data_IF_084785507843
#
_entry.id   IF_084785507843
#
_cell.length_a   1.000
_cell.length_b   1.000
_cell.length_c   1.000
_cell.angle_alpha   90.00
_cell.angle_beta   90.00
_cell.angle_gamma   90.00
#
_symmetry.space_group_name_H-M   'P 1'
#
loop_
_entity.id
_entity.type
_entity.pdbx_description
1 polymer ?
#
# COMPACT_ATOMS: atom_id res chain seq x y z
N UNK A 1 7.07 16.10 3.61
CA UNK A 1 6.81 14.75 3.59
C UNK A 1 7.73 13.73 2.21
N UNK A 2 8.79 13.17 2.11
CA UNK A 2 9.09 12.46 1.42
C UNK A 2 10.42 13.03 -0.02
N UNK A 3 9.43 14.65 -0.21
CA UNK A 3 10.46 15.07 -1.09
C UNK A 3 10.07 14.47 -2.60
N UNK A 4 9.11 13.98 -2.88
CA UNK A 4 8.81 13.03 -3.85
C UNK A 4 9.68 13.47 -5.32
N UNK A 5 9.04 15.14 -5.57
CA UNK A 5 9.61 15.43 -6.67
C UNK A 5 11.38 15.85 -6.45
N UNK A 6 11.86 15.65 -5.90
CA UNK A 6 14.02 15.48 -5.89
C UNK A 6 13.91 13.96 -6.28
N UNK A 7 13.05 12.51 -6.49
CA UNK A 7 13.22 11.67 -7.02
C UNK A 7 13.62 11.56 -8.54
N UNK A 8 15.27 11.70 -9.17
CA UNK A 8 15.79 11.29 -10.32
C UNK A 8 15.18 10.41 -11.26
N UNK A 9 14.41 10.73 -11.97
CA UNK A 9 13.66 10.04 -13.24
C UNK A 9 14.14 10.00 -14.61
N UNK A 10 14.05 9.44 -15.74
CA UNK A 10 14.61 9.50 -16.68
C UNK A 10 14.22 10.50 -17.62
N UNK A 11 14.66 10.63 -18.68
CA UNK A 11 14.61 11.82 -19.40
C UNK A 11 12.45 11.08 -20.17
N UNK A 12 12.74 9.95 -20.51
CA UNK A 12 11.30 9.28 -20.65
C UNK A 12 10.45 10.12 -20.11
N UNK A 13 10.34 9.87 -18.87
CA UNK A 13 8.97 10.24 -17.47
C UNK A 13 9.01 11.65 -18.21
N UNK A 14 9.62 12.88 -18.23
CA UNK A 14 9.85 14.01 -18.65
C UNK A 14 8.69 14.30 -19.68
N UNK A 15 9.35 13.42 -20.62
CA UNK A 15 8.28 13.21 -21.92
C UNK A 15 6.86 13.20 -21.65
N UNK A 16 6.99 12.07 -20.87
CA UNK A 16 5.38 11.47 -20.74
C UNK A 16 4.34 12.72 -19.61
N UNK A 17 5.38 13.31 -18.66
CA UNK A 17 4.56 13.97 -18.31
C UNK A 17 4.22 15.42 -18.91
N UNK A 18 5.08 15.83 -19.67
CA UNK A 18 4.89 17.11 -20.92
C UNK A 18 3.56 16.72 -21.74
N UNK A 19 3.53 15.43 -22.43
CA UNK A 19 2.34 15.10 -23.12
C UNK A 19 1.14 14.87 -22.18
N UNK A 20 1.17 14.37 -20.87
CA UNK A 20 -0.24 14.75 -20.61
C UNK A 20 -0.73 16.08 -19.49
N UNK A 21 0.02 17.22 -19.79
CA UNK A 21 -0.03 18.24 -18.85
C UNK A 21 0.07 18.07 -17.46
N UNK A 22 0.90 16.69 -16.68
CA UNK A 22 1.36 16.41 -15.56
C UNK A 22 2.62 16.84 -15.10
N UNK A 23 3.15 16.85 -13.85
CA UNK A 23 4.03 16.79 -13.53
C UNK A 23 4.59 15.60 -13.44
N UNK A 24 6.31 15.28 -13.15
CA UNK A 24 6.53 13.96 -13.20
C UNK A 24 6.40 13.22 -11.82
N UNK A 25 6.68 13.96 -10.90
CA UNK A 25 5.65 13.26 -9.69
C UNK A 25 4.47 12.71 -9.99
N UNK A 26 3.21 13.38 -10.53
CA UNK A 26 1.72 13.13 -10.97
C UNK A 26 2.04 11.35 -11.37
N UNK A 27 2.61 11.70 -12.78
CA UNK A 27 2.78 10.61 -12.93
C UNK A 27 3.58 9.39 -12.82
N UNK A 28 4.46 9.47 -11.98
CA UNK A 28 4.91 8.43 -10.97
C UNK A 28 4.22 7.89 -9.84
N UNK A 29 3.66 9.15 -9.37
CA UNK A 29 2.10 8.74 -7.88
C UNK A 29 1.44 8.09 -9.03
N UNK A 30 0.93 8.11 -9.83
CA UNK A 30 -0.21 7.86 -10.51
C UNK A 30 0.14 6.30 -11.54
N UNK A 31 1.34 6.21 -11.86
CA UNK A 31 1.91 4.46 -12.80
C UNK A 31 1.80 3.72 -11.08
N UNK A 32 2.62 4.56 -10.06
CA UNK A 32 2.97 3.45 -8.73
C UNK A 32 1.30 3.19 -7.79
N UNK A 33 0.55 3.74 -7.99
CA UNK A 33 -0.87 3.70 -7.33
C UNK A 33 -1.42 2.42 -8.73
N UNK A 34 -1.44 2.54 -9.55
CA UNK A 34 -1.51 1.98 -10.77
C UNK A 34 -1.49 0.43 -10.94
N UNK A 35 0.22 0.55 -10.63
CA UNK A 35 0.73 -0.62 -10.28
C UNK A 35 0.16 -1.49 -9.49
N UNK A 36 -0.02 -1.00 -8.20
CA UNK A 36 -0.10 -1.54 -6.90
C UNK A 36 -1.77 -2.18 -6.76
N UNK A 37 -2.73 -2.06 -7.28
CA UNK A 37 -3.72 -1.89 -7.96
C UNK A 37 -4.15 -3.51 -8.05
N UNK A 38 -2.99 -3.54 -9.69
CA UNK A 38 -2.87 -4.64 -10.29
C UNK A 38 -2.28 -5.77 -8.92
N UNK A 39 -1.44 -5.63 -8.41
CA UNK A 39 -0.90 -6.82 -7.58
C UNK A 39 -1.43 -6.61 -5.99
N UNK A 40 -2.69 -5.88 -5.95
CA UNK A 40 -2.98 -6.32 -4.51
C UNK A 40 -3.26 -7.92 -4.37
N UNK A 41 -2.77 -7.84 -3.38
CA UNK A 41 -2.97 -9.50 -2.57
C UNK A 41 -4.32 -10.18 -1.97
N UNK A 42 -4.44 -10.98 -2.15
CA UNK A 42 -5.98 -11.78 -1.96
C UNK A 42 -5.83 -11.60 -0.67
N UNK A 43 -5.34 -12.05 0.37
CA UNK A 43 -5.20 -12.07 1.79
C UNK A 43 -4.51 -11.32 2.65
N UNK A 44 -4.78 -10.84 4.06
CA UNK A 44 -3.33 -10.26 4.77
C UNK A 44 -2.36 -11.34 4.94
N UNK A 45 -2.43 -12.65 4.79
CA UNK A 45 -1.32 -13.70 5.38
C UNK A 45 -0.28 -13.89 3.96
N UNK A 46 -1.07 -13.06 2.85
CA UNK A 46 0.26 -13.14 1.70
C UNK A 46 0.69 -11.56 1.86
N UNK A 47 0.76 -11.53 2.90
CA UNK A 47 1.92 -9.63 2.85
C UNK A 47 2.79 -9.91 4.09
N UNK A 48 2.84 -11.51 4.72
CA UNK A 48 3.29 -12.08 5.71
C UNK A 48 5.23 -12.19 4.76
N UNK A 49 5.52 -11.16 5.67
CA UNK A 49 7.36 -10.66 6.04
C UNK A 49 8.15 -12.08 6.67
N UNK A 50 8.92 -12.40 6.01
CA UNK A 50 10.01 -14.07 6.63
C UNK A 50 11.32 -12.71 6.67
N UNK A 51 11.85 -12.73 8.01
CA UNK A 51 13.10 -12.37 8.44
C UNK A 51 13.45 -13.41 9.00
N UNK A 52 15.08 -13.73 8.64
CA UNK A 52 15.75 -14.78 8.72
C UNK A 52 16.15 -15.02 10.22
N UNK A 53 16.59 -13.56 10.97
CA UNK A 53 16.52 -13.21 12.52
C UNK A 53 15.85 -13.18 13.56
N UNK A 54 14.69 -12.65 12.72
CA UNK A 54 13.41 -12.25 13.83
C UNK A 54 12.09 -13.10 13.36
N UNK A 55 11.78 -13.96 12.35
CA UNK A 55 11.14 -14.75 11.73
C UNK A 55 10.00 -14.56 11.13
N UNK A 56 9.08 -14.39 11.21
CA UNK A 56 7.76 -13.43 10.27
C UNK A 56 7.03 -12.74 11.37
N UNK A 57 6.79 -11.58 10.67
CA UNK A 57 5.76 -10.74 11.03
C UNK A 57 4.89 -10.72 9.73
N UNK A 58 3.50 -11.15 10.62
CA UNK A 58 1.98 -11.42 9.49
C UNK A 58 1.53 -10.34 9.18
N UNK A 59 0.72 -10.34 8.39
CA UNK A 59 0.47 -8.82 7.86
C UNK A 59 -0.93 -8.73 8.12
N UNK A 60 -2.02 -9.60 9.10
CA UNK A 60 -2.53 -9.09 9.81
C UNK A 60 -1.80 -8.05 10.70
N UNK A 61 -0.93 -8.38 11.40
CA UNK A 61 0.08 -7.68 12.63
C UNK A 61 0.33 -6.08 12.06
N UNK A 62 1.04 -5.81 10.45
CA UNK A 62 0.93 -4.44 10.02
C UNK A 62 -0.24 -4.33 9.45
N UNK A 63 -1.46 -4.58 9.00
CA UNK A 63 -2.58 -4.12 8.72
C UNK A 63 -2.99 -3.81 10.19
N UNK A 64 -3.23 -3.98 11.07
CA UNK A 64 -3.50 -3.44 12.88
C UNK A 64 -2.60 -2.71 12.73
N UNK A 65 -0.95 -2.67 13.06
CA UNK A 65 -0.28 -1.27 13.22
C UNK A 65 -0.77 0.18 12.28
N UNK A 66 -0.88 -0.47 10.88
CA UNK A 66 -1.67 0.49 9.96
C UNK A 66 -2.79 1.20 10.84
N UNK A 67 -3.31 0.36 10.36
CA UNK A 67 -4.99 1.06 10.52
C UNK A 67 -5.90 1.15 11.89
N UNK A 68 -4.31 0.24 13.03
CA UNK A 68 -4.99 0.30 14.31
C UNK A 68 -6.09 -0.74 14.57
N UNK A 69 -6.42 -0.95 15.84
CA UNK A 69 -7.15 -1.94 16.67
C UNK A 69 -7.90 -1.68 17.63
N UNK A 70 -9.21 -1.62 17.78
CA UNK A 70 -9.81 -1.60 18.77
C UNK A 70 -9.01 -2.44 20.12
N UNK A 71 -9.22 -2.23 21.66
CA UNK A 71 -8.41 -2.50 22.47
C UNK A 71 -9.55 -3.94 22.84
N UNK A 72 -8.98 -5.22 23.71
CA UNK A 72 -9.34 -6.50 24.43
C UNK A 72 -10.41 -5.86 25.23
N UNK A 73 -11.61 -6.50 25.17
CA UNK A 73 -12.49 -6.86 26.60
C UNK A 73 -12.12 -6.32 27.78
N UNK A 74 -10.53 -6.34 27.95
CA UNK A 74 -10.00 -5.90 29.00
C UNK A 74 -9.49 -4.66 29.37
N UNK A 75 -9.41 -3.99 28.22
CA UNK A 75 -8.81 -2.56 27.71
C UNK A 75 -7.48 -2.90 27.10
N UNK A 76 -7.09 -4.17 26.85
CA UNK A 76 -5.20 -4.11 26.89
C UNK A 76 -5.57 -4.03 24.84
N UNK A 77 -3.93 -4.02 25.22
CA UNK A 77 -3.74 -4.24 22.88
C UNK A 77 -4.31 -3.73 21.86
N UNK A 78 -4.76 -2.72 22.42
CA UNK A 78 -5.03 -1.38 21.74
C UNK A 78 -4.38 -0.65 20.75
N UNK A 79 -4.87 -0.16 19.25
CA UNK A 79 -3.65 0.38 18.73
C UNK A 79 -4.28 1.65 18.19
N UNK A 80 -4.01 2.64 18.30
CA UNK A 80 -4.65 3.73 17.53
C UNK A 80 -5.02 3.88 16.17
N UNK A 81 -6.51 4.56 15.78
CA UNK A 81 -6.96 3.97 14.65
C UNK A 81 -6.22 5.37 13.93
N UNK A 82 -5.27 5.03 13.21
CA UNK A 82 -4.00 6.31 12.43
C UNK A 82 -5.23 6.90 11.25
N UNK A 83 -6.19 5.56 10.37
CA UNK A 83 -7.18 6.25 9.76
C UNK A 83 -8.44 7.51 10.05
N UNK A 84 -8.64 6.76 10.89
CA UNK A 84 -9.85 7.92 11.64
C UNK A 84 -9.13 9.18 12.14
N UNK A 85 -8.06 9.15 13.01
CA UNK A 85 -6.97 10.41 12.98
C UNK A 85 -7.25 10.99 11.87
N UNK A 86 -6.47 10.77 10.93
CA UNK A 86 -6.51 11.13 9.53
C UNK A 86 -7.57 11.85 8.61
N UNK A 87 -9.13 11.05 8.80
CA UNK A 87 -10.39 11.45 8.53
C UNK A 87 -10.96 12.46 9.55
N UNK A 88 -10.15 12.27 10.78
CA UNK A 88 -10.77 14.05 11.42
C UNK A 88 -10.08 15.01 11.17
N UNK A 89 -8.80 15.03 10.85
CA UNK A 89 -7.47 16.24 10.70
C UNK A 89 -7.44 16.36 9.28
N UNK A 90 -8.13 15.80 7.86
CA UNK A 90 -8.17 16.39 6.49
C UNK A 90 -9.59 15.76 5.91
N UNK A 91 -10.43 16.90 5.22
CA UNK A 91 -11.47 16.19 4.82
C UNK A 91 -11.31 15.55 3.53
N UNK A 92 -12.30 14.43 3.52
CA UNK A 92 -11.89 13.10 2.41
C UNK A 92 -11.46 13.15 1.05
N UNK A 93 -12.05 14.60 0.24
CA UNK A 93 -12.01 14.63 -0.71
C UNK A 93 -10.26 15.20 -1.00
N UNK A 94 -9.51 16.01 0.02
CA UNK A 94 -8.44 16.20 0.41
C UNK A 94 -6.85 14.97 0.22
N UNK A 95 -7.55 13.70 0.90
CA UNK A 95 -6.84 13.04 0.92
C UNK A 95 -7.08 11.87 -0.18
N UNK A 96 -8.27 12.01 -1.38
CA UNK A 96 -7.97 11.61 -2.40
C UNK A 96 -7.68 12.13 -3.18
N UNK A 97 -7.44 13.41 -3.35
CA UNK A 97 -6.64 14.05 -4.37
C UNK A 97 -5.15 13.86 -4.50
N UNK A 98 -4.78 13.66 -2.97
CA UNK A 98 -3.45 13.55 -2.85
C UNK A 98 -3.32 12.24 -1.66
N UNK A 99 -3.84 11.00 -2.29
CA UNK A 99 -3.95 9.85 -1.76
C UNK A 99 -2.65 8.87 -1.53
N UNK A 100 -1.68 9.32 -2.59
CA UNK A 100 -0.42 8.33 -2.08
C UNK A 100 0.71 9.03 -1.36
N UNK A 101 0.68 10.30 -1.19
CA UNK A 101 0.83 11.39 0.01
C UNK A 101 0.17 11.03 1.49
N UNK A 102 -0.49 10.48 1.44
CA UNK A 102 -1.86 10.07 2.71
C UNK A 102 -1.32 8.91 3.21
N UNK A 103 -1.36 7.93 2.28
CA UNK A 103 -1.08 6.87 2.20
C UNK A 103 0.75 6.42 2.79
N UNK A 104 1.33 7.61 2.52
CA UNK A 104 2.97 7.46 3.40
C UNK A 104 2.89 8.07 4.55
N UNK A 105 2.26 9.06 4.73
CA UNK A 105 1.71 9.34 5.63
C UNK A 105 1.09 8.49 6.71
N UNK A 106 0.62 7.63 6.14
CA UNK A 106 -0.20 6.44 7.27
C UNK A 106 0.76 5.88 7.67
N UNK A 107 2.32 5.23 6.56
CA UNK A 107 3.08 4.33 7.30
C UNK A 107 3.71 5.05 8.23
N UNK A 108 4.09 6.66 8.00
CA UNK A 108 4.71 7.34 9.01
C UNK A 108 3.94 7.26 10.43
N UNK A 109 2.89 7.14 10.14
CA UNK A 109 2.29 7.61 11.97
C UNK A 109 2.37 5.61 12.43
N UNK A 110 2.03 4.98 11.77
CA UNK A 110 2.21 3.50 12.16
C UNK A 110 4.08 3.29 12.40
N UNK A 111 4.57 3.73 11.91
CA UNK A 111 6.08 3.42 12.38
C UNK A 111 6.32 4.41 13.90
N UNK A 112 6.03 5.52 13.41
CA UNK A 112 6.10 5.96 14.92
C UNK A 112 5.50 6.01 16.22
N UNK A 113 4.14 5.18 15.87
CA UNK A 113 3.54 4.63 16.83
C UNK A 113 4.46 3.10 17.59
N UNK A 114 5.61 2.66 16.64
CA UNK A 114 5.86 1.62 16.82
C UNK A 114 6.85 2.10 17.44
N UNK A 115 7.40 3.26 17.06
CA UNK A 115 9.16 3.19 17.62
C UNK A 115 9.02 4.66 18.82
N UNK A 116 8.13 5.33 18.26
CA UNK A 116 7.83 6.31 20.05
C UNK A 116 6.69 5.60 20.80
N UNK A 117 5.52 4.94 20.82
CA UNK A 117 5.10 4.15 21.67
C UNK A 117 5.62 3.52 22.75
N UNK A 118 4.78 3.09 23.59
CA UNK A 118 5.13 2.04 24.87
C UNK A 118 5.01 0.57 24.20
N UNK A 119 5.83 0.23 23.61
CA UNK A 119 6.32 -1.02 23.08
C UNK A 119 7.59 -1.72 24.02
N UNK A 120 7.62 -2.85 24.55
CA UNK A 120 8.79 -3.51 24.82
C UNK A 120 9.85 -3.21 24.11
N UNK A 121 11.60 -3.63 24.23
CA UNK A 121 12.64 -2.79 23.51
C UNK A 121 12.55 -4.28 22.32
N UNK A 122 12.37 -5.75 22.84
CA UNK A 122 12.10 -6.74 22.18
C UNK A 122 11.29 -6.39 20.46
N UNK A 123 10.19 -5.52 20.88
CA UNK A 123 9.67 -5.17 19.89
C UNK A 123 9.82 -4.37 18.85
N UNK A 124 10.66 -3.53 19.26
CA UNK A 124 11.55 -2.57 18.86
C UNK A 124 12.80 -2.80 17.69
N UNK A 125 13.73 -3.70 18.58
CA UNK A 125 14.35 -4.41 17.91
C UNK A 125 13.76 -6.01 16.34
N UNK A 126 12.94 -6.15 16.71
CA UNK A 126 12.22 -7.04 15.73
C UNK A 126 12.00 -6.15 14.70
N UNK A 127 11.42 -4.57 14.96
CA UNK A 127 10.80 -3.58 13.56
C UNK A 127 12.33 -2.85 13.14
N UNK A 128 13.30 -2.63 14.10
CA UNK A 128 14.33 -2.50 13.22
C UNK A 128 15.14 -3.01 12.20
N UNK A 129 15.33 -4.67 12.59
CA UNK A 129 15.81 -5.40 11.66
C UNK A 129 14.49 -5.17 10.39
N UNK A 130 13.25 -5.43 10.71
CA UNK A 130 12.25 -5.21 9.56
C UNK A 130 12.43 -4.26 9.14
N UNK A 131 12.84 -3.06 9.58
CA UNK A 131 12.77 -1.74 8.67
C UNK A 131 13.98 -1.63 7.53
N UNK A 132 15.15 -2.49 7.98
CA UNK A 132 16.53 -2.64 7.17
C UNK A 132 15.99 -3.81 5.89
N UNK A 133 15.28 -4.56 5.49
CA UNK A 133 14.11 -5.33 4.65
C UNK A 133 13.50 -4.46 3.76
N UNK A 134 13.67 -4.27 2.36
CA UNK A 134 12.80 -3.23 1.80
C UNK A 134 11.86 -3.97 1.47
N UNK A 135 11.59 -5.69 1.59
CA UNK A 135 10.02 -6.09 1.55
C UNK A 135 9.11 -5.89 2.35
N UNK A 136 9.53 -4.95 4.04
CA UNK A 136 8.71 -4.89 4.63
C UNK A 136 7.63 -3.50 4.60
N UNK A 137 8.87 -2.48 3.97
CA UNK A 137 7.98 -1.35 4.16
C UNK A 137 7.26 -1.85 2.21
N UNK A 138 7.58 -2.00 1.79
CA UNK A 138 6.96 -2.40 0.37
C UNK A 138 5.68 -2.96 0.83
N UNK A 139 5.67 -4.08 1.65
CA UNK A 139 4.08 -4.88 2.36
C UNK A 139 3.58 -3.66 3.22
N UNK A 140 4.33 -2.65 4.06
CA UNK A 140 3.66 -2.16 4.86
C UNK A 140 2.63 -0.84 3.28
N UNK A 141 3.26 -0.41 1.99
CA UNK A 141 2.96 0.12 1.22
C UNK A 141 1.84 0.01 0.88
N UNK A 142 1.76 -1.43 0.50
CA UNK A 142 0.67 -2.12 -0.15
C UNK A 142 -0.87 -2.08 0.60
N UNK A 143 -0.21 -2.68 1.86
CA UNK A 143 -1.42 -2.64 2.80
C UNK A 143 -1.65 -1.06 3.02
N UNK A 144 -0.92 -0.01 2.91
CA UNK A 144 -1.42 0.98 3.28
C UNK A 144 -2.26 1.48 2.00
N UNK A 145 -1.97 1.35 0.42
CA UNK A 145 -2.69 1.60 -0.55
C UNK A 145 -4.17 0.98 -0.22
N UNK A 146 -4.20 0.05 -0.10
CA UNK A 146 -5.16 -1.18 -0.13
C UNK A 146 -6.38 -0.60 0.77
N UNK A 147 -5.60 -0.21 2.06
CA UNK A 147 -6.60 0.30 3.49
C UNK A 147 -7.41 1.44 3.02
N UNK A 148 -6.28 2.49 2.84
CA UNK A 148 -6.93 3.62 3.05
C UNK A 148 -7.75 4.45 1.83
N UNK A 149 -7.94 3.31 0.38
CA UNK A 149 -8.55 3.24 -0.72
C UNK A 149 -9.85 2.19 -0.17
N UNK A 150 -9.86 1.33 0.78
CA UNK A 150 -10.89 0.46 0.77
C UNK A 150 -12.07 1.21 1.70
N UNK A 151 -11.37 2.37 2.93
CA UNK A 151 -11.73 3.07 3.93
C UNK A 151 -12.40 4.35 3.42
N UNK A 152 -11.76 4.78 2.31
CA UNK A 152 -12.66 6.21 1.46
C UNK A 152 -13.98 5.27 0.76
N UNK A 153 -13.71 4.47 0.26
CA UNK A 153 -15.18 3.82 -0.40
C UNK A 153 -16.18 3.40 0.73
N UNK A 154 -15.64 2.86 2.20
CA UNK A 154 -16.61 2.72 2.61
C UNK A 154 -17.38 3.85 2.92
N UNK A 155 -16.94 5.09 2.87
CA UNK A 155 -17.40 6.50 2.69
C UNK A 155 -18.28 7.27 1.87
N UNK A 156 -18.24 6.32 0.98
CA UNK A 156 -18.76 6.70 -0.21
C UNK A 156 -17.99 7.62 -1.39
N UNK A 157 -16.72 7.59 -0.98
CA UNK A 157 -15.63 8.35 -1.64
C UNK A 157 -15.17 7.46 -2.85
N UNK A 158 -15.17 7.78 -4.37
CA UNK A 158 -14.59 7.30 -5.49
C UNK A 158 -13.52 7.56 -5.59
N UNK A 159 -12.49 6.97 -5.43
CA UNK A 159 -11.08 7.54 -5.93
C UNK A 159 -10.76 8.06 -7.32
N UNK A 160 -9.77 8.54 -7.08
CA UNK A 160 -9.22 9.16 -8.23
C UNK A 160 -8.60 8.70 -9.23
N UNK A 161 -7.85 7.77 -8.25
CA UNK A 161 -7.03 6.89 -9.05
C UNK A 161 -8.16 5.10 -9.22
N UNK A 162 -8.40 5.70 -11.12
CA UNK A 162 -9.98 4.57 -10.97
C UNK A 162 -9.49 3.27 -11.26
N UNK A 163 -8.11 2.38 -11.51
CA UNK A 163 -8.37 1.79 -11.77
C UNK A 163 -8.15 0.93 -10.17
N UNK A 164 -7.14 1.57 -9.30
CA UNK A 164 -7.61 0.95 -8.04
C UNK A 164 -9.18 1.13 -7.51
N UNK A 165 -9.59 2.00 -7.52
CA UNK A 165 -11.44 2.40 -7.16
C UNK A 165 -11.96 0.67 -7.39
N UNK A 166 -11.62 0.59 -8.99
CA UNK A 166 -12.27 -0.59 -9.87
C UNK A 166 -12.22 -1.75 -8.92
N UNK A 167 -10.81 -1.82 -9.06
CA UNK A 167 -10.09 -3.15 -8.28
C UNK A 167 -10.96 -3.59 -7.19
N UNK A 168 -10.14 -2.55 -6.07
CA UNK A 168 -11.42 -2.38 -4.68
C UNK A 168 -12.83 -3.08 -4.75
N UNK A 169 -13.57 -2.16 -5.44
CA UNK A 169 -14.85 -2.69 -5.75
C UNK A 169 -15.24 -4.16 -6.22
N UNK A 170 -14.32 -4.12 -6.86
CA UNK A 170 -14.64 -5.74 -7.44
C UNK A 170 -14.13 -7.02 -6.53
N UNK A 171 -12.79 -6.74 -5.89
CA UNK A 171 -12.46 -7.33 -4.59
C UNK A 171 -13.69 -7.78 -3.48
N UNK A 172 -14.70 -6.39 -3.26
CA UNK A 172 -15.15 -6.26 -2.19
C UNK A 172 -16.61 -7.28 -2.59
N UNK A 173 -17.16 -6.98 -4.38
CA UNK A 173 -18.25 -7.61 -4.61
C UNK A 173 -18.06 -9.04 -4.67
N UNK A 174 -16.59 -9.75 -5.27
CA UNK A 174 -16.48 -11.04 -5.06
C UNK A 174 -15.63 -11.71 -4.00
N UNK A 175 -15.50 -11.28 -3.19
CA UNK A 175 -14.97 -11.82 -1.71
C UNK A 175 -15.55 -13.45 -1.25
N UNK A 176 -16.42 -13.46 -1.42
CA UNK A 176 -17.15 -14.90 -0.94
C UNK A 176 -16.09 -15.94 -2.21
N UNK A 177 -16.19 -15.44 -3.85
CA UNK A 177 -15.51 -16.26 -4.41
C UNK A 177 -14.08 -16.22 -3.95
N UNK A 178 -13.22 -15.03 -3.71
CA UNK A 178 -11.80 -15.38 -3.05
C UNK A 178 -11.72 -15.85 -2.11
N UNK A 179 -12.36 -15.85 -1.12
CA UNK A 179 -12.84 -16.79 0.07
C UNK A 179 -12.44 -18.51 -0.46
N UNK A 180 -13.75 -18.70 -1.20
CA UNK A 180 -13.44 -20.32 -1.73
C UNK A 180 -12.48 -21.03 -2.84
N UNK A 181 -12.08 -19.83 -3.05
CA UNK A 181 -10.65 -19.74 -4.09
C UNK A 181 -9.33 -20.19 -3.22
N UNK A 182 -9.47 -19.75 -2.03
CA UNK A 182 -8.09 -20.25 -0.82
C UNK A 182 -8.85 -21.33 0.12
N UNK A 183 -10.48 -21.81 0.08
CA UNK A 183 -10.44 -22.54 1.22
C UNK A 183 -10.07 -24.25 0.96
N UNK A 184 -9.61 -24.53 -0.23
CA UNK A 184 -9.32 -25.71 -0.64
C UNK A 184 -7.72 -26.04 -0.56
N UNK A 185 -7.09 -25.00 -0.78
CA UNK A 185 -5.40 -24.74 -0.72
C UNK A 185 -4.77 -25.89 0.44
N UNK A 186 -4.27 -26.86 0.30
CA UNK A 186 -3.27 -27.31 0.77
C UNK A 186 -2.05 -27.66 1.46
N UNK A 187 -1.70 -27.84 -0.43
CA UNK A 187 0.07 -27.22 -0.88
C UNK A 187 0.13 -26.36 -1.39
N UNK A 188 1.67 -26.13 -1.49
CA UNK A 188 2.38 -24.92 -1.95
C UNK A 188 1.38 -24.39 -3.61
N UNK A 189 1.40 -25.83 -4.58
CA UNK A 189 0.83 -25.73 -5.44
C UNK A 189 -0.24 -25.47 -5.97
N UNK A 190 -1.54 -25.83 -4.27
CA UNK A 190 -2.69 -25.83 -5.12
C UNK A 190 -2.57 -23.73 -4.60
N UNK A 191 -1.70 -23.16 -3.85
CA UNK A 191 -1.40 -21.76 -3.32
C UNK A 191 -1.30 -21.34 -4.88
N UNK A 192 0.05 -21.83 -5.80
CA UNK A 192 0.20 -21.11 -6.87
C UNK A 192 -0.86 -21.02 -7.87
N UNK A 193 -1.52 -22.60 -7.94
CA UNK A 193 -2.86 -22.33 -8.96
C UNK A 193 -3.81 -21.62 -9.10
N UNK A 194 -4.25 -21.16 -7.04
CA UNK A 194 -5.37 -20.21 -6.41
C UNK A 194 -4.84 -18.91 -7.11
N UNK A 195 -3.75 -18.24 -6.71
CA UNK A 195 -2.94 -16.94 -7.45
C UNK A 195 -2.91 -16.72 -8.97
N UNK A 196 -2.66 -17.72 -9.52
CA UNK A 196 -2.94 -17.78 -11.04
C UNK A 196 -4.29 -17.49 -11.53
N UNK A 197 -5.73 -18.31 -10.68
CA UNK A 197 -6.97 -18.30 -11.36
C UNK A 197 -7.48 -16.59 -10.55
N UNK A 198 -6.97 -16.30 -9.12
CA UNK A 198 -7.02 -14.72 -8.90
C UNK A 198 -6.75 -13.71 -9.67
N UNK A 199 -5.06 -13.46 -9.89
CA UNK A 199 -4.34 -12.62 -10.78
C UNK A 199 -5.06 -12.29 -12.22
N UNK A 200 -5.64 -13.50 -12.66
CA UNK A 200 -6.47 -13.50 -14.39
C UNK A 200 -7.63 -12.80 -13.83
N UNK A 201 -8.56 -13.42 -12.58
CA UNK A 201 -9.83 -12.17 -12.72
C UNK A 201 -9.73 -11.07 -12.39
N UNK A 202 -8.42 -10.55 -11.77
CA UNK A 202 -7.84 -9.19 -11.57
C UNK A 202 -7.90 -8.30 -13.10
N UNK A 203 -7.10 -8.88 -13.84
CA UNK A 203 -6.89 -9.16 -14.94
C UNK A 203 -8.02 -9.07 -16.17
N UNK A 204 -8.70 -9.96 -16.01
CA UNK A 204 -9.93 -10.14 -16.46
C UNK A 204 -11.06 -8.72 -15.69
N UNK A 205 -11.17 -7.80 -14.72
CA UNK A 205 -11.95 -6.80 -14.45
C UNK A 205 -11.35 -5.55 -15.67
N UNK A 206 -10.08 -6.10 -16.01
CA UNK A 206 -9.69 -4.57 -16.95
C UNK A 206 -10.31 -4.99 -18.35
N UNK A 207 -10.60 -6.42 -18.93
CA UNK A 207 -11.07 -6.70 -20.28
C UNK A 207 -12.34 -6.68 -20.15
N UNK A 208 -13.29 -7.43 -18.89
CA UNK A 208 -14.83 -7.39 -19.04
C UNK A 208 -15.46 -5.71 -18.88
N UNK A 209 -14.22 -4.79 -18.72
CA UNK A 209 -14.52 -3.33 -18.51
C UNK A 209 -14.71 -2.26 -19.86
N UNK A 210 -13.42 -2.85 -20.92
CA UNK A 210 -13.66 -2.43 -22.28
C UNK A 210 -15.18 -2.89 -23.24
N UNK A 211 -15.29 -4.38 -22.66
CA UNK A 211 -16.13 -5.08 -23.53
C UNK A 211 -17.92 -5.13 -23.22
N UNK A 212 -18.08 -4.35 -21.93
CA UNK A 212 -19.33 -3.96 -21.65
C UNK A 212 -19.95 -3.00 -22.64
N UNK A 213 -20.92 -2.83 -22.87
CA UNK A 213 -21.60 -2.69 -24.11
C UNK A 213 -21.88 -0.48 -23.53
N UNK A 214 -21.30 -0.38 -23.91
CA UNK A 214 -20.78 1.58 -23.59
C UNK A 214 -22.21 2.24 -23.71
N UNK A 215 -22.91 2.43 -23.34
CA UNK A 215 -24.74 3.12 -23.66
C UNK A 215 -24.62 3.44 -22.51
N UNK A 216 -24.06 3.72 -21.52
CA UNK A 216 -24.11 5.06 -20.73
C UNK A 216 -22.80 5.81 -20.42
N UNK A 217 -22.91 7.09 -20.34
CA UNK A 217 -21.53 7.72 -20.67
C UNK A 217 -20.73 8.10 -19.40
N UNK A 218 -21.22 7.69 -18.30
CA UNK A 218 -20.32 7.60 -16.68
C UNK A 218 -19.63 6.85 -16.76
N UNK A 219 -20.13 5.18 -17.42
CA UNK A 219 -19.02 4.05 -17.32
C UNK A 219 -18.36 3.67 -18.50
N UNK A 220 -18.49 4.92 -19.52
CA UNK A 220 -17.34 5.26 -20.73
C UNK A 220 -16.87 5.77 -20.24
N UNK A 221 -17.08 6.90 -19.35
CA UNK A 221 -15.44 7.86 -18.76
C UNK A 221 -15.09 7.20 -17.80
N UNK A 222 -15.05 6.41 -17.09
CA UNK A 222 -14.36 5.66 -15.89
C UNK A 222 -13.47 4.89 -16.86
N UNK A 223 -13.81 4.07 -17.95
CA UNK A 223 -13.33 2.77 -19.01
C UNK A 223 -11.77 3.82 -19.44
N UNK A 224 -12.03 4.74 -19.86
CA UNK A 224 -11.49 5.99 -20.63
C UNK A 224 -9.83 6.15 -19.85
N UNK A 225 -10.49 6.30 -18.13
CA UNK A 225 -9.52 6.99 -16.75
C UNK A 225 -9.01 5.23 -16.76
N UNK A 226 -9.37 4.49 -16.92
CA UNK A 226 -8.79 3.09 -16.78
C UNK A 226 -7.73 3.03 -17.40
N UNK A 227 -8.05 2.87 -18.62
CA UNK A 227 -7.42 2.35 -19.94
C UNK A 227 -6.23 3.71 -19.82
N UNK A 228 -6.35 4.72 -19.77
CA UNK A 228 -5.34 5.93 -19.56
C UNK A 228 -4.34 5.41 -19.03
N UNK A 229 -4.81 5.13 -17.34
CA UNK A 229 -3.88 4.66 -16.34
C UNK A 229 -2.84 3.68 -16.64
N UNK A 230 -3.83 2.75 -17.72
CA UNK A 230 -2.82 1.77 -17.53
C UNK A 230 -2.09 1.68 -18.70
N UNK A 231 -2.04 2.65 -19.55
CA UNK A 231 -1.40 2.94 -20.99
C UNK A 231 0.04 3.35 -20.23
N UNK A 232 -0.67 4.68 -19.14
CA UNK A 232 0.92 5.44 -18.86
C UNK A 232 1.86 4.40 -18.07
N UNK A 233 1.17 3.80 -17.20
CA UNK A 233 2.31 2.51 -16.15
C UNK A 233 2.57 1.98 -17.46
N UNK A 234 2.27 1.41 -18.98
CA UNK A 234 3.10 0.46 -19.72
C UNK A 234 4.02 1.51 -20.78
N UNK A 235 4.00 3.35 -20.35
CA UNK A 235 4.58 3.53 -21.01
C UNK A 235 5.68 4.13 -20.09
N UNK A 236 5.76 4.35 -18.82
CA UNK A 236 6.25 4.48 -17.75
C UNK A 236 7.22 3.75 -17.44
N UNK A 237 6.85 1.94 -17.77
CA UNK A 237 7.22 1.22 -17.30
C UNK A 237 7.69 0.45 -16.00
N UNK A 238 7.32 -0.79 -15.55
CA UNK A 238 7.64 -1.10 -13.88
C UNK A 238 8.56 -1.00 -13.47
N UNK A 239 10.07 -1.07 -13.85
CA UNK A 239 11.23 -1.21 -13.47
C UNK A 239 11.28 0.30 -13.30
N UNK A 240 10.56 1.74 -13.86
CA UNK A 240 10.97 2.90 -13.51
C UNK A 240 10.19 3.13 -11.80
N UNK A 241 8.85 2.49 -12.09
CA UNK A 241 7.35 2.30 -10.69
C UNK A 241 8.59 2.03 -9.74
N UNK A 242 9.15 0.72 -9.73
CA UNK A 242 9.69 -0.33 -9.14
C UNK A 242 11.19 0.80 -7.95
N UNK A 243 11.86 1.01 -9.13
CA UNK A 243 13.21 2.37 -8.55
C UNK A 243 12.41 3.22 -7.81
N UNK A 244 11.41 4.04 -8.02
CA UNK A 244 10.49 5.23 -7.40
C UNK A 244 10.30 4.77 -6.68
N UNK A 245 9.73 3.56 -6.20
CA UNK A 245 9.30 3.13 -4.87
C UNK A 245 10.24 2.52 -3.69
N UNK A 246 11.57 2.23 -4.35
CA UNK A 246 12.73 1.80 -4.01
C UNK A 246 13.47 3.14 -3.13
N UNK A 247 13.03 3.99 -3.84
CA UNK A 247 13.66 5.39 -3.75
C UNK A 247 12.99 5.74 -2.43
N UNK A 248 11.63 6.25 -2.50
CA UNK A 248 10.75 6.16 -1.51
C UNK A 248 11.15 5.20 -0.31
N UNK A 249 10.71 4.05 -0.15
CA UNK A 249 11.63 3.01 0.98
C UNK A 249 12.91 3.43 1.56
N UNK A 250 14.11 3.71 0.27
CA UNK A 250 15.45 4.35 1.29
C UNK A 250 14.92 5.74 2.23
N UNK A 251 14.34 6.58 1.15
CA UNK A 251 13.96 7.90 2.27
C UNK A 251 13.10 7.27 3.66
N UNK A 252 12.07 6.68 3.59
CA UNK A 252 11.87 6.00 5.06
C UNK A 252 12.60 5.58 5.95
N UNK A 253 13.48 4.43 5.56
CA UNK A 253 14.47 3.87 6.04
C UNK A 253 15.79 4.91 6.82
N UNK A 254 16.13 5.63 5.97
CA UNK A 254 16.93 6.63 6.58
C UNK A 254 16.32 7.59 7.61
N UNK A 255 15.16 8.28 7.09
CA UNK A 255 14.37 9.14 8.35
C UNK A 255 14.08 8.61 9.79
N UNK A 256 13.64 6.78 9.59
CA UNK A 256 13.65 6.08 10.57
C UNK A 256 14.88 5.57 11.18
N UNK A 257 15.62 5.12 10.57
CA UNK A 257 17.41 4.14 10.96
C UNK A 257 18.24 4.90 11.59
N UNK A 258 18.21 6.85 11.15
CA UNK A 258 18.73 8.31 11.21
C UNK A 258 18.40 8.29 12.78
N UNK A 259 17.03 8.04 13.24
CA UNK A 259 16.36 8.51 14.48
C UNK A 259 16.02 7.72 15.03
N UNK A 260 16.90 6.34 14.94
CA UNK A 260 17.21 5.78 16.29
C UNK A 260 17.90 6.23 17.05
N UNK A 261 17.27 7.16 18.55
CA UNK A 261 18.71 7.47 19.68
C UNK A 261 19.56 6.25 19.46
N UNK A 262 20.90 6.62 19.18
CA UNK A 262 21.78 5.42 19.34
C UNK A 262 21.65 5.05 20.88
N UNK A 263 21.37 3.83 21.46
CA UNK A 263 20.91 3.77 22.84
C UNK A 263 22.11 3.56 23.64
N UNK A 264 22.20 4.87 23.98
CA UNK A 264 23.29 5.50 24.87
C UNK A 264 23.80 4.05 25.90
N UNK A 265 25.05 3.85 25.41
CA UNK A 265 26.01 2.97 26.43
C UNK A 265 26.15 3.42 27.45
N UNK A 266 24.86 3.59 28.43
CA UNK A 266 24.91 4.26 30.14
C UNK A 266 24.63 2.91 30.38
N UNK A 267 25.40 2.41 31.30
CA UNK A 267 25.32 1.91 32.39
C UNK A 267 24.79 0.08 32.43
N UNK A 268 26.29 -0.79 31.79
CA UNK A 268 26.91 -1.51 32.46
C UNK A 268 27.48 -1.26 33.67
N UNK A 269 27.11 -0.65 34.69
CA UNK A 269 27.70 -0.68 36.07
C UNK A 269 27.47 -1.87 36.62
N UNK A 270 28.79 -2.91 36.55
CA UNK A 270 29.17 -4.04 37.26
C UNK A 270 28.75 -4.15 38.34
N UNK A 271 28.07 -5.24 39.01
CA UNK A 271 28.21 -5.59 40.47
C UNK A 271 28.74 -7.25 40.10
#
# INVERSE_FOLDING_TARGET
MYELDEIKVGNRIKMIAEINGMSVTEVMVKATVTMMATVVKPRLKDYDVYLMETGRIKGVTLRNKIAGRKPWKDGTHGITDHINNMFEEYELEVINEDFFNHTLELIDRALKSIYDGNHGLKVKEIYEVALSHPNFLYSMLQIGVRLLGQRLQDKNIELKNKTLDHILQEIKKKRNRIEELFKSVRTAEDLKQALIVYYDEINVYFDEFLDRDVTEGTKWKSALEIAGEKAMLDQVGEDNVLYFIGQIIFKIQERFMINIPLIRPEAITMK
#
